data_IF_868688181771
#
_entry.id   IF_868688181771
#
_cell.length_a   1.000
_cell.length_b   1.000
_cell.length_c   1.000
_cell.angle_alpha   90.00
_cell.angle_beta   90.00
_cell.angle_gamma   90.00
#
_symmetry.space_group_name_H-M   'P 1'
#
loop_
_entity.id
_entity.type
_entity.pdbx_description
1 polymer ?
#
# COMPACT_ATOMS: atom_id res chain seq x y z
N UNK A 1 -4.25 -7.74 18.52
CA UNK A 1 -3.60 -8.20 17.21
C UNK A 1 -3.26 -7.81 16.13
N UNK A 2 -2.20 -7.27 15.88
CA UNK A 2 -2.31 -6.67 13.85
C UNK A 2 -1.88 -7.57 12.75
N UNK A 3 -3.20 -8.21 12.48
CA UNK A 3 -3.09 -9.12 11.37
C UNK A 3 -2.64 -8.19 10.18
N UNK A 4 -1.66 -8.82 9.24
CA UNK A 4 -1.23 -8.32 7.83
C UNK A 4 -1.54 -9.19 6.96
N UNK A 5 -1.66 -8.66 5.83
CA UNK A 5 -1.87 -9.38 4.39
C UNK A 5 -0.56 -9.28 3.57
N UNK A 6 0.28 -10.36 3.08
CA UNK A 6 1.45 -10.32 2.36
C UNK A 6 0.92 -11.70 0.84
N UNK A 7 1.90 -10.95 0.19
CA UNK A 7 1.85 -12.37 -0.72
C UNK A 7 3.26 -12.36 -1.70
N UNK A 8 3.65 -13.36 -1.77
CA UNK A 8 4.92 -13.59 -2.80
C UNK A 8 4.68 -13.57 -3.96
N UNK A 9 3.17 -13.57 -4.51
CA UNK A 9 2.84 -13.78 -5.54
C UNK A 9 0.86 -13.11 -5.29
N UNK A 10 0.66 -12.61 -6.64
CA UNK A 10 -1.14 -12.23 -6.78
C UNK A 10 -1.87 -13.23 -6.17
N UNK A 11 -2.05 -14.22 -6.35
CA UNK A 11 -2.69 -15.45 -6.19
C UNK A 11 -2.13 -15.87 -4.66
N UNK A 12 -1.16 -15.89 -4.03
CA UNK A 12 -0.84 -16.37 -2.96
C UNK A 12 -0.93 -15.69 -2.04
N UNK A 13 -1.80 -14.99 -1.92
CA UNK A 13 -2.06 -13.78 -0.48
C UNK A 13 -2.54 -14.42 0.91
N UNK A 14 -1.63 -14.32 1.98
CA UNK A 14 -1.93 -14.83 3.30
C UNK A 14 -1.62 -13.75 4.03
N UNK A 15 -3.16 -13.82 5.32
CA UNK A 15 -3.03 -13.08 6.31
C UNK A 15 -2.95 -14.21 7.60
N UNK A 16 -2.31 -13.22 8.18
CA UNK A 16 -1.46 -13.50 9.80
C UNK A 16 -0.98 -12.93 10.54
N UNK A 17 -0.72 -12.83 11.54
CA UNK A 17 -0.31 -11.73 12.70
C UNK A 17 1.14 -11.04 11.99
N UNK A 18 1.64 -10.02 13.04
CA UNK A 18 2.91 -9.30 12.30
C UNK A 18 3.81 -10.09 12.89
N UNK A 19 3.57 -11.35 13.96
CA UNK A 19 4.74 -11.53 14.13
C UNK A 19 5.29 -13.22 13.45
N UNK A 20 3.91 -13.50 12.74
CA UNK A 20 3.96 -14.57 11.69
C UNK A 20 4.90 -14.03 10.75
N UNK A 21 4.83 -12.66 10.00
CA UNK A 21 5.88 -12.03 9.11
C UNK A 21 7.32 -11.49 9.68
N UNK A 22 7.18 -11.28 10.63
CA UNK A 22 8.58 -10.93 11.29
C UNK A 22 9.70 -11.73 10.64
N UNK A 23 11.37 -10.96 9.89
CA UNK A 23 12.11 -11.37 9.85
C UNK A 23 11.99 -12.15 8.20
N UNK A 24 10.49 -11.91 7.81
CA UNK A 24 10.51 -13.02 6.40
C UNK A 24 9.42 -11.83 5.57
N UNK A 25 9.41 -10.68 5.86
CA UNK A 25 8.55 -10.02 5.05
C UNK A 25 9.40 -9.40 3.62
N UNK A 26 10.52 -9.94 3.30
CA UNK A 26 11.05 -9.47 2.18
C UNK A 26 10.52 -10.93 1.39
N UNK A 27 10.37 -11.45 1.51
CA UNK A 27 9.88 -12.73 0.77
C UNK A 27 8.59 -12.47 -0.05
N UNK A 28 7.80 -11.75 0.26
CA UNK A 28 6.59 -10.89 -0.33
C UNK A 28 6.78 -9.82 -0.86
N UNK A 29 6.45 -10.29 -1.95
CA UNK A 29 6.74 -9.06 -2.97
C UNK A 29 5.98 -7.96 -2.91
N UNK A 30 4.45 -8.80 -2.21
CA UNK A 30 2.96 -7.93 -2.25
C UNK A 30 2.91 -7.58 -0.56
N UNK A 31 1.99 -6.27 -0.20
CA UNK A 31 1.38 -6.45 0.84
C UNK A 31 0.02 -5.33 0.52
N UNK A 32 -0.92 -6.05 1.53
CA UNK A 32 -1.86 -4.85 1.41
C UNK A 32 -1.48 -3.66 2.86
N UNK A 33 -2.02 -2.53 2.08
CA UNK A 33 -1.19 -1.42 3.09
C UNK A 33 -1.84 -1.15 4.57
N UNK A 34 -2.96 -1.57 4.30
CA UNK A 34 -3.76 -1.68 5.59
C UNK A 34 -4.28 -2.55 6.29
N UNK A 35 -4.19 -2.63 7.66
CA UNK A 35 -4.36 -3.90 8.78
C UNK A 35 -5.68 -4.58 8.59
N UNK A 36 -5.63 -6.87 8.14
CA UNK A 36 -7.03 -7.35 8.08
C UNK A 36 -7.31 -7.06 9.54
N UNK A 37 -8.58 -7.20 9.50
CA UNK A 37 -9.80 -6.97 10.39
C UNK A 37 -9.73 -8.73 10.95
N UNK A 38 -9.41 -9.80 10.20
CA UNK A 38 -9.89 -11.33 10.10
C UNK A 38 -8.64 -12.14 9.04
N UNK A 39 -8.46 -13.24 9.53
CA UNK A 39 -7.43 -13.88 8.65
C UNK A 39 -8.09 -14.55 7.44
N UNK A 40 -10.02 -14.37 6.88
CA UNK A 40 -10.15 -14.50 6.10
C UNK A 40 -11.51 -13.70 5.75
N UNK A 41 -11.89 -13.83 4.76
CA UNK A 41 -13.88 -13.41 4.68
C UNK A 41 -13.98 -14.00 3.08
N UNK A 42 -15.82 -13.40 3.07
CA UNK A 42 -16.01 -13.66 2.35
C UNK A 42 -16.29 -12.53 1.17
N UNK A 43 -15.88 -12.70 -0.11
CA UNK A 43 -16.21 -12.13 -1.22
C UNK A 43 -17.77 -11.82 -1.71
N UNK A 44 -17.73 -11.04 -2.56
CA UNK A 44 -19.16 -10.38 -2.82
C UNK A 44 -19.73 -11.57 -3.81
N UNK A 45 -18.74 -12.50 -4.11
CA UNK A 45 -19.47 -13.93 -4.91
C UNK A 45 -19.71 -14.85 -4.20
N UNK A 46 -19.42 -14.47 -2.71
CA UNK A 46 -19.98 -16.08 -1.67
C UNK A 46 -18.10 -16.77 -1.17
N UNK A 47 -17.31 -16.49 -2.16
CA UNK A 47 -15.93 -16.96 -1.72
C UNK A 47 -15.41 -17.24 -0.69
N UNK A 48 -14.58 -18.13 -0.06
CA UNK A 48 -13.43 -17.50 1.20
C UNK A 48 -12.30 -17.33 0.54
N UNK A 49 -12.00 -15.60 1.15
CA UNK A 49 -10.95 -15.46 0.95
C UNK A 49 -9.54 -14.93 1.53
N UNK A 50 -8.61 -14.82 1.51
CA UNK A 50 -7.13 -14.48 3.30
C UNK A 50 -7.67 -12.81 2.60
N UNK A 51 -7.73 -12.45 1.91
CA UNK A 51 -7.51 -11.49 1.52
C UNK A 51 -9.15 -10.60 0.41
N UNK A 52 -9.81 -9.81 1.04
CA UNK A 52 -11.27 -9.13 0.37
C UNK A 52 -11.86 -7.73 1.38
N UNK A 53 -12.42 -7.12 0.91
CA UNK A 53 -13.37 -5.99 1.58
C UNK A 53 -13.72 -6.43 2.93
N UNK A 54 -14.55 -7.39 2.83
CA UNK A 54 -14.81 -8.18 4.12
C UNK A 54 -13.69 -8.27 5.17
N UNK A 55 -12.46 -8.88 4.86
CA UNK A 55 -11.84 -9.00 6.47
C UNK A 55 -10.83 -7.94 6.27
N UNK A 56 -10.66 -7.00 5.60
CA UNK A 56 -9.96 -5.81 5.70
C UNK A 56 -10.56 -4.96 6.56
N UNK A 57 -9.62 -4.21 7.52
CA UNK A 57 -10.00 -3.14 8.76
C UNK A 57 -10.13 -1.77 7.92
N UNK A 58 -9.45 -0.87 8.47
CA UNK A 58 -10.22 0.62 8.57
C UNK A 58 -8.78 0.97 7.86
N UNK A 59 -9.24 2.07 6.66
CA UNK A 59 -8.09 2.39 6.03
C UNK A 59 -7.35 3.33 6.68
N UNK A 60 -6.15 2.99 6.80
CA UNK A 60 -4.25 3.73 7.58
C UNK A 60 -3.71 4.31 7.00
N UNK A 61 -3.51 3.68 5.29
CA UNK A 61 -2.67 4.19 4.16
C UNK A 61 -3.51 4.67 3.36
N UNK A 62 -3.12 5.32 2.18
CA UNK A 62 -3.65 5.46 1.08
C UNK A 62 -2.09 5.56 0.72
N UNK A 63 -2.00 4.46 -0.41
CA UNK A 63 -0.74 4.13 -1.22
C UNK A 63 -1.12 5.08 -2.45
N UNK A 64 0.03 5.94 -3.11
CA UNK A 64 -0.46 6.89 -4.41
C UNK A 64 1.02 6.02 -5.10
N UNK A 65 0.27 6.28 -6.42
CA UNK A 65 1.30 5.00 -7.65
C UNK A 65 0.86 5.98 -8.81
N UNK A 66 2.28 6.72 -9.45
CA UNK A 66 2.10 6.67 -10.69
C UNK A 66 3.25 5.65 -11.97
N UNK A 67 2.27 5.58 -12.86
CA UNK A 67 2.43 4.66 -13.63
C UNK A 67 3.83 5.09 -14.85
N UNK A 68 3.13 6.42 -15.36
CA UNK A 68 4.15 7.43 -15.98
C UNK A 68 5.03 8.61 -15.65
N UNK A 69 5.38 9.39 -16.55
CA UNK A 69 6.30 10.00 -16.41
C UNK A 69 8.18 9.27 -15.42
N UNK A 70 8.95 10.18 -15.71
CA UNK A 70 10.02 10.27 -15.37
C UNK A 70 10.18 9.90 -13.42
N UNK A 71 10.93 9.13 -12.95
CA UNK A 71 10.96 8.90 -11.52
C UNK A 71 11.15 10.48 -10.53
N UNK A 72 12.13 11.70 -10.63
CA UNK A 72 11.99 12.48 -10.74
C UNK A 72 10.97 13.43 -10.74
N UNK A 73 9.89 12.90 -11.82
CA UNK A 73 8.45 14.20 -11.98
C UNK A 73 7.85 13.40 -10.89
N UNK A 74 7.83 12.27 -11.05
CA UNK A 74 6.67 10.83 -9.66
C UNK A 74 7.51 11.89 -8.25
N UNK A 75 8.59 11.88 -8.16
CA UNK A 75 9.51 12.45 -6.84
C UNK A 75 8.46 13.81 -6.60
N UNK A 76 8.74 15.03 -7.62
CA UNK A 76 7.95 15.95 -7.56
C UNK A 76 6.25 15.87 -6.92
N UNK A 77 5.81 15.38 -7.48
CA UNK A 77 4.57 14.94 -7.54
C UNK A 77 4.46 14.37 -5.89
N UNK A 78 5.11 13.75 -5.82
CA UNK A 78 5.06 13.06 -4.06
C UNK A 78 5.25 14.09 -3.43
N UNK A 79 6.26 15.09 -2.72
CA UNK A 79 6.55 16.27 -2.57
C UNK A 79 5.13 17.18 -2.57
N UNK A 80 4.43 17.28 -3.44
CA UNK A 80 3.64 17.86 -3.44
C UNK A 80 2.45 18.04 -2.42
N UNK A 81 2.21 16.73 -3.12
CA UNK A 81 1.20 15.54 -2.20
C UNK A 81 1.87 15.43 -0.67
N UNK A 82 3.19 15.93 -0.23
CA UNK A 82 3.02 15.88 1.12
C UNK A 82 2.65 17.18 2.10
N UNK A 83 2.66 18.27 1.05
CA UNK A 83 1.82 19.12 1.66
C UNK A 83 0.53 19.29 2.15
N UNK A 84 -0.06 17.95 1.64
CA UNK A 84 -2.14 17.60 1.62
C UNK A 84 -1.90 16.50 2.79
N UNK A 85 -1.29 15.29 2.58
CA UNK A 85 -1.40 14.40 3.71
C UNK A 85 0.21 13.97 4.39
N UNK A 86 0.36 13.40 5.63
CA UNK A 86 1.49 12.86 5.66
C UNK A 86 1.90 11.63 4.71
N UNK A 87 3.25 11.91 4.00
CA UNK A 87 3.73 11.20 3.72
C UNK A 87 4.77 10.13 4.40
N UNK A 88 4.41 8.85 4.80
CA UNK A 88 5.50 8.06 5.57
C UNK A 88 6.26 7.05 4.93
N UNK A 89 6.12 6.86 3.61
CA UNK A 89 7.38 5.98 3.25
C UNK A 89 7.02 6.06 1.58
N UNK A 90 8.08 6.48 1.15
CA UNK A 90 7.89 6.22 -0.55
C UNK A 90 9.13 4.49 -0.84
N UNK A 91 8.41 3.81 -2.14
CA UNK A 91 9.03 2.74 -2.18
C UNK A 91 9.03 3.07 -3.68
N UNK A 92 10.21 3.19 -4.16
CA UNK A 92 10.24 2.34 -5.57
C UNK A 92 9.80 0.72 -5.94
N UNK A 93 9.47 0.69 -6.70
CA UNK A 93 9.02 -0.78 -7.13
C UNK A 93 9.76 -1.81 -7.90
N UNK A 94 10.79 -1.31 -7.96
CA UNK A 94 12.02 -2.69 -8.82
C UNK A 94 11.98 -2.35 -10.00
N UNK A 95 10.99 -1.16 -10.48
CA UNK A 95 10.84 -0.94 -12.15
C UNK A 95 11.10 0.52 -12.73
N UNK A 96 9.96 1.39 -12.30
CA UNK A 96 9.69 2.45 -13.05
C UNK A 96 8.69 3.22 -12.39
N UNK A 97 8.06 3.04 -10.98
CA UNK A 97 7.01 3.58 -10.20
C UNK A 97 7.46 3.73 -8.86
N UNK A 98 7.07 5.01 -7.98
CA UNK A 98 7.14 5.60 -6.98
C UNK A 98 5.79 5.04 -6.35
N UNK A 99 5.92 4.37 -5.17
CA UNK A 99 4.48 4.24 -4.17
C UNK A 99 4.88 5.07 -2.92
N UNK A 100 3.85 6.33 -2.58
CA UNK A 100 4.01 6.82 -2.01
C UNK A 100 2.93 6.67 -0.79
N UNK A 101 3.09 6.20 0.54
CA UNK A 101 2.11 5.67 1.46
C UNK A 101 1.89 7.31 2.28
N UNK A 102 0.57 7.66 2.50
CA UNK A 102 0.30 8.53 3.02
C UNK A 102 -0.72 8.27 4.33
N UNK A 103 -0.39 8.60 5.55
CA UNK A 103 -1.12 8.26 6.73
C UNK A 103 -2.40 8.94 6.69
N UNK A 104 -3.76 8.23 6.53
CA UNK A 104 -5.12 9.02 7.10
C UNK A 104 -5.93 8.73 7.75
N UNK A 105 -5.29 8.56 8.67
CA UNK A 105 -6.13 8.16 10.20
C UNK A 105 -6.84 9.20 10.88
N UNK A 106 -5.89 10.55 10.29
CA UNK A 106 -6.72 11.07 11.45
C UNK A 106 -7.24 12.17 9.92
N UNK A 107 -8.09 12.09 9.12
CA UNK A 107 -8.45 12.59 8.54
C UNK A 107 -9.64 11.98 7.82
N UNK A 108 -10.91 12.60 8.00
CA UNK A 108 -12.36 12.55 7.56
C UNK A 108 -12.57 11.71 6.15
N UNK A 109 -13.60 10.96 6.30
CA UNK A 109 -13.81 10.30 4.96
C UNK A 109 -13.85 11.01 4.03
N UNK A 110 -14.40 12.21 4.44
CA UNK A 110 -14.71 13.41 3.13
C UNK A 110 -13.52 13.92 2.54
N UNK A 111 -12.40 14.72 3.56
CA UNK A 111 -10.60 14.83 3.34
C UNK A 111 -10.22 13.27 2.41
N UNK A 112 -10.54 12.27 2.69
CA UNK A 112 -9.63 11.16 2.01
C UNK A 112 -10.08 11.46 0.65
N UNK A 113 -11.78 11.37 0.74
CA UNK A 113 -12.73 11.02 -0.98
C UNK A 113 -11.77 12.62 -1.60
N UNK A 114 -11.75 13.90 -1.29
CA UNK A 114 -11.04 15.08 -1.91
C UNK A 114 -9.79 14.09 -2.41
N UNK A 115 -8.53 14.06 -1.47
CA UNK A 115 -7.34 13.72 -1.62
C UNK A 115 -7.09 12.65 -2.44
N UNK A 116 -8.00 11.50 -2.71
CA UNK A 116 -8.21 10.30 -4.26
C UNK A 116 -8.38 11.15 -4.95
N UNK A 117 -9.87 12.01 -5.51
CA UNK A 117 -10.31 12.60 -6.15
C UNK A 117 -8.91 13.75 -7.62
N UNK A 118 -8.18 13.91 -5.98
CA UNK A 118 -7.25 15.46 -6.46
C UNK A 118 -6.10 14.07 -7.03
N UNK A 119 -5.65 12.82 -6.25
CA UNK A 119 -4.52 12.21 -6.89
C UNK A 119 -4.90 11.67 -8.21
N UNK A 120 -5.80 10.93 -8.04
CA UNK A 120 -6.59 10.51 -9.55
C UNK A 120 -6.79 11.34 -11.15
N UNK A 121 -6.60 13.00 -10.40
CA UNK A 121 -6.74 13.94 -11.59
C UNK A 121 -4.95 14.32 -11.90
N UNK A 122 -4.21 14.02 -10.99
CA UNK A 122 -2.87 14.41 -11.43
C UNK A 122 -2.64 12.98 -11.89
N UNK A 123 -3.51 11.88 -12.40
CA UNK A 123 -2.84 10.51 -13.06
C UNK A 123 -2.36 9.34 -12.55
N UNK A 124 -3.20 9.19 -11.17
CA UNK A 124 -2.88 8.31 -10.19
C UNK A 124 -3.70 7.04 -10.68
N UNK A 125 -2.97 6.05 -10.03
CA UNK A 125 -3.38 4.52 -10.42
C UNK A 125 -4.46 4.56 -9.40
N UNK A 126 -5.65 4.25 -9.82
CA UNK A 126 -7.32 4.25 -8.75
C UNK A 126 -7.29 2.96 -8.29
N UNK A 127 -6.65 1.63 -8.88
CA UNK A 127 -6.49 0.20 -8.42
C UNK A 127 -5.92 0.78 -6.81
N UNK A 128 -5.00 1.34 -6.23
CA UNK A 128 -4.65 1.30 -5.09
C UNK A 128 -5.33 2.31 -4.10
N UNK A 129 -6.85 2.36 -4.35
CA UNK A 129 -7.98 2.90 -3.58
C UNK A 129 -8.69 2.10 -2.92
N UNK A 130 -9.13 0.82 -3.96
CA UNK A 130 -9.29 -0.71 -2.96
C UNK A 130 -8.94 -0.82 -1.80
N UNK A 131 -9.10 -0.68 -0.34
CA UNK A 131 -8.61 -1.06 0.79
C UNK A 131 -7.87 -2.29 0.42
N UNK A 132 -8.18 -3.39 -0.17
CA UNK A 132 -8.00 -4.51 -0.26
C UNK A 132 -6.69 -4.66 -1.11
N UNK A 133 -6.29 -3.19 -1.75
CA UNK A 133 -5.23 -4.08 -2.87
C UNK A 133 -3.80 -4.09 -2.85
N UNK A 134 -3.73 -5.17 -3.52
CA UNK A 134 -2.02 -5.73 -2.94
C UNK A 134 -0.78 -4.29 -3.57
N UNK A 135 -0.61 -4.00 -2.94
CA UNK A 135 0.80 -3.04 -3.19
C UNK A 135 2.64 -3.84 -3.10
N UNK A 136 3.24 -2.71 -3.42
CA UNK A 136 4.90 -3.41 -3.50
C UNK A 136 4.61 -2.90 -2.10
N UNK A 137 5.90 -4.37 -1.35
CA UNK A 137 6.42 -4.48 -0.21
C UNK A 137 7.47 -3.64 -0.27
N UNK A 138 7.80 -2.86 1.08
CA UNK A 138 9.03 -1.56 1.08
C UNK A 138 10.12 -3.22 1.26
N UNK A 139 11.25 -2.75 0.61
CA UNK A 139 12.51 -3.60 0.73
C UNK A 139 12.30 -4.85 0.75
N UNK A 140 10.84 -5.63 -0.34
CA UNK A 140 11.39 -7.12 -0.03
C UNK A 140 11.51 -7.12 -2.13
N UNK A 141 11.91 -8.83 -2.26
CA UNK A 141 12.80 -8.73 -3.26
C UNK A 141 11.24 -9.33 -4.38
N UNK A 142 11.58 -8.89 -5.63
CA UNK A 142 10.43 -9.15 -6.76
C UNK A 142 10.59 -10.86 -7.13
N UNK A 143 9.86 -11.85 -7.96
CA UNK A 143 10.21 -12.64 -8.66
C UNK A 143 11.56 -12.58 -9.63
N UNK A 144 11.36 -11.37 -10.38
CA UNK A 144 13.00 -10.98 -10.95
C UNK A 144 14.28 -10.88 -10.56
N UNK A 145 13.78 -10.72 -9.22
CA UNK A 145 15.39 -10.09 -8.26
C UNK A 145 15.20 -8.62 -8.14
N UNK A 146 14.96 -7.90 -8.43
CA UNK A 146 15.18 -6.62 -8.28
C UNK A 146 14.14 -6.11 -6.77
N UNK A 147 14.99 -5.49 -6.18
CA UNK A 147 14.45 -4.83 -4.87
C UNK A 147 13.84 -3.87 -5.31
N UNK A 148 12.63 -3.83 -4.03
CA UNK A 148 11.76 -2.64 -4.13
C UNK A 148 12.22 -1.57 -2.72
N UNK A 149 13.07 -0.80 -3.49
CA UNK A 149 13.46 0.27 -2.44
C UNK A 149 12.77 0.99 -1.97
N UNK A 150 13.03 1.16 0.11
CA UNK A 150 12.36 1.94 0.49
C UNK A 150 13.53 3.32 0.58
N UNK A 151 12.86 4.28 -0.35
CA UNK A 151 13.60 5.44 -1.26
C UNK A 151 13.38 6.48 0.28
N UNK A 152 12.62 6.91 0.54
CA UNK A 152 12.28 7.60 2.32
C UNK A 152 11.19 6.93 3.20
N UNK A 153 11.88 7.10 4.51
CA UNK A 153 10.93 6.58 5.50
C UNK A 153 11.05 7.73 6.37
N UNK A 154 9.45 8.62 6.56
CA UNK A 154 9.54 9.59 7.53
C UNK A 154 10.02 9.55 8.60
N UNK A 155 10.94 9.98 9.65
CA UNK A 155 10.72 9.55 10.92
C UNK A 155 10.01 9.24 12.02
N UNK A 156 9.50 8.38 13.02
CA UNK A 156 8.60 8.41 13.67
C UNK A 156 8.57 9.71 14.44
N UNK A 157 7.93 11.00 13.99
CA UNK A 157 6.95 11.85 14.78
C UNK A 157 5.98 11.42 15.73
N UNK A 158 6.27 11.31 17.07
CA UNK A 158 4.90 11.37 17.45
C UNK A 158 3.95 12.56 17.67
#
# INVERSE_FOLDING_TARGET
MDLLCLASSLPTAVTDTRDAFRGREHAHQFIVPNPMSASTGLTSEGRVSRRCLANTGPLTYQVVEFDQGALEEQAKIHLHLAGMAKLRLVVFSGNKSLHGWYDVRSMGPEVVMRFRRYVAALGADKATFNPCQLVRTPNARRDNGAIQTALFVSPHGN
#
